data_IF_820504015206
#
_entry.id   IF_820504015206
#
_cell.length_a   1.000
_cell.length_b   1.000
_cell.length_c   1.000
_cell.angle_alpha   90.00
_cell.angle_beta   90.00
_cell.angle_gamma   90.00
#
_symmetry.space_group_name_H-M   'P 1'
#
loop_
_entity.id
_entity.type
_entity.pdbx_description
1 polymer ?
#
# COMPACT_ATOMS: atom_id res chain seq x y z
N UNK A 1 3.07 4.44 -10.56
CA UNK A 1 3.62 3.47 -10.40
C UNK A 1 3.04 2.85 -8.92
N UNK A 2 3.50 1.84 -9.15
CA UNK A 2 3.68 0.62 -7.74
C UNK A 2 4.77 -0.27 -7.34
N UNK A 3 5.20 -0.47 -6.30
CA UNK A 3 6.60 -1.30 -6.36
C UNK A 3 5.72 -2.52 -5.77
N UNK A 4 6.09 -3.64 -6.13
CA UNK A 4 5.35 -5.07 -6.50
C UNK A 4 6.22 -4.99 -4.47
N UNK A 5 7.41 -5.11 -4.48
CA UNK A 5 7.94 -5.55 -3.27
C UNK A 5 7.89 -7.42 -3.11
N UNK A 6 9.27 -7.68 -2.28
CA UNK A 6 9.08 -9.05 -2.00
C UNK A 6 9.53 -9.51 -0.58
N UNK A 7 9.24 -10.45 0.06
CA UNK A 7 9.23 -10.95 1.62
C UNK A 7 10.28 -12.45 1.15
N UNK A 8 10.94 -11.98 1.98
CA UNK A 8 12.16 -12.99 1.96
C UNK A 8 12.86 -13.25 3.67
N UNK A 9 13.84 -13.26 3.58
CA UNK A 9 14.42 -12.89 5.37
C UNK A 9 13.69 -11.28 5.65
N UNK A 10 13.85 -10.22 4.79
CA UNK A 10 13.10 -9.70 5.18
C UNK A 10 12.41 -8.96 3.79
N UNK A 11 11.52 -7.36 4.37
CA UNK A 11 10.71 -6.80 3.49
C UNK A 11 11.80 -5.99 2.23
N UNK A 12 11.79 -7.02 1.22
CA UNK A 12 12.72 -5.84 -0.02
C UNK A 12 12.05 -5.41 -1.18
N UNK A 13 12.44 -4.01 -1.39
CA UNK A 13 11.90 -3.49 -2.72
C UNK A 13 12.51 -4.20 -3.83
N UNK A 14 12.06 -4.08 -4.88
CA UNK A 14 12.27 -4.90 -6.36
C UNK A 14 13.85 -3.67 -6.93
N UNK A 15 14.13 -4.21 -7.64
CA UNK A 15 15.59 -3.68 -8.70
C UNK A 15 14.57 -2.24 -9.31
N UNK A 16 15.80 -1.18 -9.47
CA UNK A 16 15.60 -0.06 -10.61
C UNK A 16 15.54 1.22 -9.53
N UNK A 17 15.10 2.21 -10.51
CA UNK A 17 14.72 3.47 -9.48
C UNK A 17 13.42 3.55 -8.83
N UNK A 18 13.20 4.09 -7.63
CA UNK A 18 12.36 4.20 -6.72
C UNK A 18 11.29 4.93 -8.00
N UNK A 19 10.00 4.83 -7.48
CA UNK A 19 9.02 6.07 -8.06
C UNK A 19 8.92 6.86 -6.82
N UNK A 20 9.69 7.22 -6.21
CA UNK A 20 10.25 8.59 -5.40
C UNK A 20 11.36 8.75 -5.25
N UNK A 21 11.81 9.78 -4.89
CA UNK A 21 13.16 9.87 -3.66
C UNK A 21 12.71 11.25 -2.40
N UNK A 22 13.60 11.23 -1.77
CA UNK A 22 13.25 12.00 -0.68
C UNK A 22 14.07 13.74 -1.10
N UNK A 23 12.99 14.69 -0.74
CA UNK A 23 13.38 15.95 -1.17
C UNK A 23 14.09 17.20 0.18
N UNK A 24 15.23 16.82 -0.12
CA UNK A 24 16.42 17.14 1.08
C UNK A 24 17.56 17.57 0.64
N UNK A 25 17.79 18.34 0.64
CA UNK A 25 19.79 18.81 0.36
C UNK A 25 20.27 18.85 1.81
N UNK A 26 21.08 17.55 1.92
CA UNK A 26 21.71 17.08 3.27
C UNK A 26 23.10 18.71 3.81
N UNK A 27 23.51 19.44 2.51
CA UNK A 27 24.59 20.62 2.77
C UNK A 27 24.00 21.40 3.31
N UNK A 28 22.75 21.69 2.65
CA UNK A 28 22.61 23.44 3.37
C UNK A 28 20.97 22.92 4.25
N UNK A 29 20.50 22.01 4.67
CA UNK A 29 19.86 21.39 5.66
C UNK A 29 17.82 22.19 4.91
N UNK A 30 17.93 22.03 4.28
CA UNK A 30 16.89 22.88 3.50
C UNK A 30 16.05 21.68 2.30
N UNK A 31 14.74 21.67 1.86
CA UNK A 31 14.45 21.15 0.67
C UNK A 31 15.40 21.45 -0.51
N UNK A 32 15.16 20.45 -1.29
CA UNK A 32 16.07 20.72 -2.81
C UNK A 32 15.78 21.20 -3.59
N UNK A 33 13.95 21.04 -3.75
CA UNK A 33 12.87 21.40 -4.74
C UNK A 33 11.90 22.22 -3.97
N UNK A 34 11.20 22.84 -4.84
CA UNK A 34 9.93 23.56 -4.30
C UNK A 34 8.95 23.62 -5.56
N UNK A 35 7.54 23.85 -5.63
CA UNK A 35 6.68 23.90 -7.22
C UNK A 35 6.81 24.99 -7.69
N UNK A 36 6.94 24.68 -8.95
CA UNK A 36 6.98 25.60 -9.84
C UNK A 36 5.79 26.06 -10.03
N UNK A 37 5.86 27.22 -9.38
CA UNK A 37 4.28 28.31 -9.78
C UNK A 37 4.27 28.76 -10.87
N UNK A 38 5.07 28.65 -12.22
CA UNK A 38 4.74 29.11 -13.71
C UNK A 38 3.33 27.64 -13.94
N UNK A 39 3.58 26.75 -13.28
CA UNK A 39 2.62 25.29 -13.98
C UNK A 39 1.80 25.51 -12.83
N UNK A 40 1.87 25.71 -11.57
CA UNK A 40 1.11 25.05 -10.09
C UNK A 40 0.36 26.22 -9.76
N UNK A 41 0.97 27.40 -10.28
CA UNK A 41 0.06 28.78 -9.67
C UNK A 41 0.83 29.04 -8.02
N UNK A 42 1.78 28.26 -7.52
CA UNK A 42 2.29 28.51 -6.31
C UNK A 42 3.54 27.82 -6.01
N UNK A 43 4.40 28.31 -5.07
CA UNK A 43 5.72 27.94 -4.95
C UNK A 43 5.61 26.74 -3.62
N UNK A 44 4.61 26.76 -3.13
CA UNK A 44 4.13 26.10 -1.60
C UNK A 44 3.00 25.80 -1.49
N UNK A 45 2.73 24.13 -0.55
CA UNK A 45 1.01 24.41 0.09
C UNK A 45 0.91 24.97 1.12
N UNK A 46 -0.35 25.18 0.99
CA UNK A 46 -0.39 26.21 3.00
C UNK A 46 -1.38 24.46 3.59
N UNK A 47 -0.15 24.29 5.01
CA UNK A 47 -0.78 23.59 5.75
C UNK A 47 -1.83 23.33 6.55
N UNK A 48 -2.68 24.80 6.46
CA UNK A 48 -4.24 24.61 7.00
C UNK A 48 -4.98 24.33 5.83
N UNK A 49 -4.91 24.54 4.44
CA UNK A 49 -5.85 24.07 3.12
C UNK A 49 -5.31 22.48 3.53
N UNK A 50 -4.60 21.82 3.78
CA UNK A 50 -4.59 20.58 3.99
C UNK A 50 -5.17 19.49 5.15
N UNK A 51 -4.80 20.18 6.32
CA UNK A 51 -5.93 20.04 7.67
C UNK A 51 -7.30 20.23 7.30
N UNK A 52 -7.53 21.28 6.78
CA UNK A 52 -8.93 21.56 5.99
C UNK A 52 -9.90 20.54 4.69
N UNK A 53 -8.59 19.76 4.10
CA UNK A 53 -8.76 18.84 3.11
C UNK A 53 -9.79 19.54 2.39
N UNK A 54 -8.75 20.94 1.72
CA UNK A 54 -9.24 21.87 0.68
C UNK A 54 -9.09 21.47 -0.42
N UNK A 55 -7.61 20.74 -0.83
CA UNK A 55 -6.79 19.99 -1.31
C UNK A 55 -7.04 18.58 -1.90
N UNK A 56 -8.00 18.58 -3.09
CA UNK A 56 -8.40 17.24 -3.73
C UNK A 56 -7.51 16.47 -4.69
N UNK A 57 -7.63 15.63 -4.84
CA UNK A 57 -6.92 14.40 -5.45
C UNK A 57 -6.75 15.17 -7.28
N UNK A 58 -7.44 15.55 -7.63
CA UNK A 58 -7.55 16.48 -8.94
C UNK A 58 -6.03 17.73 -9.20
N UNK A 59 -5.91 18.09 -7.72
CA UNK A 59 -5.14 19.40 -7.45
C UNK A 59 -3.67 18.84 -7.60
N UNK A 60 -2.54 20.53 -7.61
CA UNK A 60 -1.28 19.53 -7.13
C UNK A 60 -1.02 19.73 -5.64
N UNK A 61 -0.85 18.39 -5.38
CA UNK A 61 -0.93 17.50 -4.07
C UNK A 61 0.17 17.36 -3.30
N UNK A 62 1.52 17.01 -4.73
CA UNK A 62 2.65 16.43 -4.54
C UNK A 62 3.25 16.78 -5.30
N UNK A 63 4.89 16.67 -4.81
CA UNK A 63 5.77 17.46 -6.30
C UNK A 63 6.33 16.34 -7.11
N UNK A 64 6.22 16.63 -8.46
CA UNK A 64 7.35 15.32 -9.41
C UNK A 64 8.06 16.12 -10.31
N UNK A 65 8.87 15.38 -10.91
CA UNK A 65 10.40 16.53 -11.44
C UNK A 65 10.09 17.36 -12.65
N UNK A 66 8.82 17.18 -13.20
CA UNK A 66 7.68 17.83 -14.34
C UNK A 66 7.49 19.35 -13.31
N UNK A 67 6.95 19.59 -12.07
CA UNK A 67 6.30 20.23 -11.81
C UNK A 67 7.00 21.14 -10.19
N UNK A 68 8.18 20.52 -10.49
CA UNK A 68 9.18 21.07 -9.55
C UNK A 68 10.33 22.27 -10.07
N UNK A 69 10.84 23.26 -8.84
CA UNK A 69 11.69 23.54 -9.65
C UNK A 69 12.97 24.13 -8.45
N UNK A 70 14.66 23.64 -8.42
CA UNK A 70 15.22 23.88 -6.97
C UNK A 70 14.48 25.07 -6.13
N UNK A 71 15.17 24.38 -4.92
CA UNK A 71 14.00 25.38 -4.05
C UNK A 71 14.71 26.46 -3.69
N UNK A 72 13.94 27.81 -3.32
CA UNK A 72 14.66 29.11 -3.80
C UNK A 72 14.66 29.52 -2.04
N UNK A 73 15.83 29.89 -1.22
CA UNK A 73 15.80 30.23 0.13
C UNK A 73 15.27 31.49 0.34
N UNK A 74 15.44 32.96 -1.04
CA UNK A 74 15.34 33.96 -0.68
C UNK A 74 13.28 34.31 -1.03
N UNK A 75 12.98 33.18 -1.35
CA UNK A 75 11.54 33.41 -1.63
C UNK A 75 10.96 34.37 -0.33
N UNK A 76 10.03 34.58 -0.43
CA UNK A 76 9.20 35.31 0.96
C UNK A 76 7.90 34.25 1.40
N UNK A 77 8.56 33.21 2.33
CA UNK A 77 7.98 31.74 3.02
C UNK A 77 7.21 32.61 4.00
N UNK A 78 5.92 32.26 4.14
CA UNK A 78 4.96 32.54 4.93
C UNK A 78 4.85 31.26 6.04
N UNK A 79 4.85 31.51 7.44
CA UNK A 79 4.46 30.42 8.37
C UNK A 79 3.38 29.50 8.12
N UNK A 80 3.49 28.33 7.91
CA UNK A 80 2.44 27.10 6.98
C UNK A 80 2.73 26.56 5.93
N UNK A 81 3.65 27.23 5.09
CA UNK A 81 4.09 27.24 3.56
C UNK A 81 4.83 25.44 3.89
N UNK A 82 4.42 25.04 3.26
CA UNK A 82 4.42 23.37 3.11
C UNK A 82 4.93 22.97 1.84
N UNK A 83 6.03 21.99 1.87
CA UNK A 83 6.62 21.57 0.26
C UNK A 83 6.22 19.99 0.73
N UNK A 84 6.05 18.74 -0.02
CA UNK A 84 6.31 17.30 -0.04
C UNK A 84 7.47 16.84 0.34
N UNK A 85 7.74 16.00 1.11
CA UNK A 85 8.84 15.39 1.02
C UNK A 85 9.48 14.64 0.05
N UNK A 86 8.26 14.07 -0.27
CA UNK A 86 8.63 13.05 -1.35
C UNK A 86 8.37 13.31 -2.87
N UNK A 87 9.53 13.76 -4.06
CA UNK A 87 9.35 13.94 -5.14
C UNK A 87 8.75 12.63 -6.05
N UNK A 88 8.27 12.38 -6.54
CA UNK A 88 7.83 11.25 -7.68
C UNK A 88 8.63 11.59 -8.83
N UNK A 89 8.82 10.41 -9.69
CA UNK A 89 9.53 10.21 -10.79
C UNK A 89 9.29 8.96 -11.11
N UNK A 90 9.80 9.07 -12.32
CA UNK A 90 9.28 7.37 -13.69
C UNK A 90 10.08 6.56 -12.67
N UNK A 91 10.12 5.22 -12.47
CA UNK A 91 10.55 3.77 -11.36
C UNK A 91 11.05 3.29 -13.25
N UNK A 92 12.71 2.56 -12.90
CA UNK A 92 13.03 1.77 -14.18
C UNK A 92 13.21 0.38 -13.36
N UNK A 93 13.57 -0.33 -14.56
CA UNK A 93 13.34 -1.81 -14.41
C UNK A 93 11.88 -2.71 -13.87
N UNK A 94 12.35 -3.83 -12.75
CA UNK A 94 11.68 -4.22 -11.95
C UNK A 94 10.54 -3.40 -11.03
N UNK A 95 10.72 -2.03 -10.76
CA UNK A 95 9.82 -1.42 -9.59
C UNK A 95 9.13 -0.55 -10.79
N UNK A 96 9.06 -0.36 -12.04
CA UNK A 96 8.53 0.53 -13.09
C UNK A 96 7.51 -0.88 -14.00
N UNK A 97 7.53 -2.25 -13.68
CA UNK A 97 5.98 -3.09 -14.45
C UNK A 97 4.79 -2.98 -13.84
N UNK A 98 4.74 -2.38 -12.63
CA UNK A 98 3.21 -1.94 -12.16
C UNK A 98 3.17 -0.33 -11.96
N UNK A 99 2.17 -0.07 -13.58
CA UNK A 99 1.74 1.23 -13.31
C UNK A 99 0.16 1.29 -12.62
N UNK A 100 -0.15 2.27 -11.86
CA UNK A 100 -1.31 2.22 -10.78
C UNK A 100 -2.16 4.17 -11.10
N UNK A 101 -3.16 3.93 -10.97
CA UNK A 101 -4.24 4.92 -10.99
C UNK A 101 -4.93 4.82 -9.85
N UNK A 102 -5.75 6.20 -9.54
CA UNK A 102 -6.68 6.31 -8.59
C UNK A 102 -7.74 6.85 -8.72
N UNK A 103 -8.69 6.67 -8.77
CA UNK A 103 -10.18 8.05 -8.62
C UNK A 103 -10.79 7.61 -7.41
N UNK A 104 -11.62 8.66 -6.98
CA UNK A 104 -12.44 8.59 -5.77
C UNK A 104 -13.31 9.54 -6.47
N UNK A 105 -14.96 9.06 -6.12
CA UNK A 105 -16.27 9.01 -6.71
C UNK A 105 -16.99 8.63 -5.82
N UNK A 106 -18.13 9.71 -5.02
CA UNK A 106 -19.44 9.28 -5.20
C UNK A 106 -19.20 8.22 -3.46
N UNK A 107 -18.18 8.95 -2.47
CA UNK A 107 -17.19 7.93 -1.51
C UNK A 107 -17.07 6.87 -1.57
N UNK A 108 -16.37 6.34 -2.82
CA UNK A 108 -15.41 4.99 -3.33
C UNK A 108 -14.36 5.56 -3.91
N UNK A 109 -13.26 4.52 -3.76
CA UNK A 109 -12.04 4.77 -4.42
C UNK A 109 -12.29 3.40 -5.40
N UNK A 110 -11.79 3.74 -6.23
CA UNK A 110 -11.07 2.98 -7.43
C UNK A 110 -9.89 2.73 -7.97
N UNK A 111 -8.90 1.83 -7.12
CA UNK A 111 -7.99 1.84 -7.77
C UNK A 111 -7.23 0.84 -8.42
N UNK A 112 -6.66 1.01 -10.14
CA UNK A 112 -6.41 0.04 -11.35
C UNK A 112 -4.93 0.13 -11.11
N UNK A 113 -4.28 -1.15 -10.90
CA UNK A 113 -3.04 -1.66 -10.94
C UNK A 113 -2.71 -2.51 -12.31
N UNK A 114 -1.38 -2.44 -13.22
CA UNK A 114 -1.31 -2.71 -14.48
C UNK A 114 0.27 -3.02 -14.62
N UNK A 115 0.28 -4.69 -14.79
CA UNK A 115 1.22 -5.37 -14.76
C UNK A 115 1.01 -6.17 -15.38
N UNK A 116 1.92 -6.55 -16.70
CA UNK A 116 2.35 -8.16 -17.46
C UNK A 116 2.16 -9.22 -16.44
N UNK A 117 1.86 -10.55 -17.07
CA UNK A 117 1.67 -11.61 -16.24
C UNK A 117 3.15 -12.31 -16.05
N UNK A 118 4.25 -12.03 -16.97
CA UNK A 118 5.22 -12.41 -16.75
C UNK A 118 6.53 -10.86 -17.13
N UNK A 119 6.46 -10.49 -16.22
CA UNK A 119 7.92 -9.17 -16.29
C UNK A 119 8.54 -9.02 -16.70
N UNK A 120 9.37 -10.70 -16.55
CA UNK A 120 10.88 -10.13 -16.97
C UNK A 120 11.50 -11.19 -15.53
N UNK A 121 10.97 -10.06 -14.45
CA UNK A 121 12.18 -10.14 -13.40
C UNK A 121 11.66 -11.59 -12.55
N UNK A 122 11.76 -12.98 -12.44
CA UNK A 122 11.27 -14.13 -12.11
C UNK A 122 12.07 -14.30 -10.22
N UNK A 123 12.61 -12.95 -9.64
CA UNK A 123 12.85 -13.22 -8.28
C UNK A 123 12.41 -12.45 -7.62
N UNK A 124 11.98 -11.49 -8.14
CA UNK A 124 11.02 -10.17 -7.35
C UNK A 124 9.55 -10.48 -7.89
N UNK A 125 9.20 -10.66 -8.65
CA UNK A 125 7.84 -10.95 -9.21
C UNK A 125 7.19 -12.50 -9.49
N UNK A 126 6.02 -12.39 -9.07
CA UNK A 126 5.62 -13.72 -9.61
C UNK A 126 4.89 -13.64 -10.35
N UNK A 127 5.39 -15.14 -11.49
CA UNK A 127 5.17 -14.77 -12.83
C UNK A 127 3.33 -15.68 -12.54
N UNK A 128 2.40 -14.90 -13.40
CA UNK A 128 1.30 -15.69 -13.32
C UNK A 128 1.07 -16.23 -14.58
N UNK A 129 0.23 -17.43 -14.60
CA UNK A 129 0.34 -18.28 -15.78
C UNK A 129 -1.44 -18.42 -16.21
N UNK A 130 -1.96 -19.45 -17.37
CA UNK A 130 -2.90 -19.78 -17.71
C UNK A 130 -3.46 -21.05 -17.26
N UNK A 131 -4.35 -21.46 -16.08
CA UNK A 131 -4.55 -22.22 -15.91
C UNK A 131 -4.32 -22.66 -14.03
N UNK A 132 -3.29 -22.21 -13.83
CA UNK A 132 -3.16 -21.40 -12.21
C UNK A 132 -4.17 -20.96 -11.54
N UNK A 133 -3.65 -21.20 -9.95
CA UNK A 133 -4.52 -20.80 -9.03
C UNK A 133 -3.15 -20.36 -8.54
N UNK A 134 -3.84 -18.84 -7.93
CA UNK A 134 -2.86 -17.76 -6.99
C UNK A 134 -3.40 -18.00 -5.58
N UNK A 135 -2.80 -17.57 -4.98
CA UNK A 135 -3.50 -17.05 -3.55
C UNK A 135 -3.17 -15.55 -2.95
N UNK A 136 -4.55 -14.93 -2.76
CA UNK A 136 -3.37 -13.60 -2.92
C UNK A 136 -4.71 -12.86 -1.42
N UNK A 137 -4.52 -11.87 -0.70
CA UNK A 137 -4.83 -11.01 0.17
C UNK A 137 -4.44 -10.09 0.63
N UNK A 138 -5.26 -9.29 -0.20
CA UNK A 138 -5.50 -7.46 -0.13
C UNK A 138 -5.72 -7.12 1.50
N UNK A 139 -4.68 -5.60 1.34
CA UNK A 139 -5.13 -4.96 2.23
C UNK A 139 -5.27 -3.48 1.96
N UNK A 140 -6.00 -2.73 3.25
CA UNK A 140 -6.24 -1.45 2.84
C UNK A 140 -5.62 -0.85 3.89
N UNK A 141 -4.87 0.71 3.44
CA UNK A 141 -4.42 1.45 4.34
C UNK A 141 -5.11 2.82 4.79
N UNK A 142 -5.93 3.07 5.89
CA UNK A 142 -6.71 4.35 6.21
C UNK A 142 -6.37 4.83 6.80
N UNK A 143 -6.45 6.36 6.95
CA UNK A 143 -6.17 7.13 8.15
C UNK A 143 -4.79 7.57 8.23
N UNK A 144 -4.02 7.89 9.15
CA UNK A 144 -2.97 8.68 9.46
C UNK A 144 -2.34 7.80 10.57
N UNK A 145 -0.92 6.91 9.64
CA UNK A 145 0.18 7.36 10.46
C UNK A 145 0.52 5.87 9.60
N UNK A 146 2.12 5.96 8.52
CA UNK A 146 3.14 5.36 8.40
C UNK A 146 3.27 3.71 8.44
N UNK A 147 2.07 3.15 8.01
CA UNK A 147 1.66 1.67 7.65
C UNK A 147 1.43 1.06 8.97
N UNK A 148 0.88 1.81 10.13
CA UNK A 148 0.75 1.28 11.18
C UNK A 148 -1.35 0.77 11.12
N UNK A 149 -2.34 1.28 10.74
CA UNK A 149 -3.30 1.37 10.44
C UNK A 149 -3.85 0.47 8.93
N UNK A 150 -3.80 -0.93 8.87
CA UNK A 150 -4.27 -1.22 7.48
C UNK A 150 -6.11 -2.07 8.00
N UNK A 151 -6.39 -2.51 7.10
CA UNK A 151 -7.56 -3.49 7.09
C UNK A 151 -6.84 -4.56 6.33
N UNK A 152 -6.87 -6.17 6.91
CA UNK A 152 -6.40 -6.93 6.15
C UNK A 152 -8.08 -7.98 5.80
N UNK A 153 -7.16 -8.87 4.78
CA UNK A 153 -8.50 -9.95 4.88
C UNK A 153 -7.55 -11.48 5.01
N UNK A 154 -8.45 -12.28 5.20
CA UNK A 154 -8.41 -14.03 5.24
C UNK A 154 -8.13 -13.95 3.15
N UNK A 155 -6.83 -14.94 3.17
CA UNK A 155 -6.35 -14.99 1.21
C UNK A 155 -7.64 -15.92 0.71
N UNK A 156 -7.55 -15.04 -0.45
CA UNK A 156 -8.33 -16.02 -1.14
C UNK A 156 -7.61 -16.55 -2.44
N UNK A 157 -8.15 -17.48 -3.06
CA UNK A 157 -7.79 -18.25 -4.63
C UNK A 157 -8.42 -17.25 -5.62
N UNK A 158 -7.17 -17.24 -6.16
CA UNK A 158 -7.37 -16.16 -7.70
C UNK A 158 -6.88 -17.25 -9.09
N UNK A 159 -7.88 -17.82 -9.68
CA UNK A 159 -7.82 -18.90 -10.70
C UNK A 159 -7.86 -17.42 -11.95
N UNK A 160 -6.45 -18.02 -12.69
CA UNK A 160 -6.69 -17.56 -13.95
C UNK A 160 -6.84 -18.66 -15.16
N UNK A 161 -8.03 -18.35 -15.93
CA UNK A 161 -8.52 -19.02 -16.55
C UNK A 161 -8.89 -20.61 -16.10
N UNK A 162 -9.32 -20.40 -14.99
CA UNK A 162 -9.95 -21.68 -14.21
C UNK A 162 -10.51 -21.37 -12.95
N UNK A 163 -11.51 -22.49 -12.64
CA UNK A 163 -12.08 -22.05 -11.52
C UNK A 163 -11.76 -21.97 -9.58
N UNK A 164 -11.79 -20.39 -9.31
CA UNK A 164 -11.18 -19.92 -7.95
C UNK A 164 -12.62 -19.12 -7.27
N UNK A 165 -12.14 -18.27 -6.13
CA UNK A 165 -12.57 -17.89 -5.25
C UNK A 165 -12.86 -16.51 -5.65
N UNK A 166 -12.05 -16.12 -6.31
CA UNK A 166 -12.06 -14.89 -7.16
C UNK A 166 -11.63 -15.55 -9.14
N UNK A 167 -12.06 -15.60 -10.24
CA UNK A 167 -11.67 -15.70 -10.98
C UNK A 167 -11.23 -14.64 -11.98
N UNK A 168 -10.64 -14.58 -12.71
CA UNK A 168 -9.85 -13.49 -13.97
C UNK A 168 -10.71 -13.69 -15.15
N UNK A 169 -11.24 -12.49 -15.44
CA UNK A 169 -12.38 -12.20 -16.55
C UNK A 169 -10.87 -11.80 -17.85
N UNK A 170 -10.92 -12.47 -18.94
CA UNK A 170 -10.00 -12.10 -19.83
C UNK A 170 -11.12 -11.25 -20.79
N UNK A 171 -10.30 -10.15 -21.56
CA UNK A 171 -10.39 -9.26 -22.45
C UNK A 171 -9.93 -8.58 -23.11
N UNK A 172 -10.67 -7.63 -24.32
CA UNK A 172 -9.34 -6.98 -25.68
C UNK A 172 -9.87 -6.22 -25.54
N UNK A 173 -8.94 -4.59 -25.61
CA UNK A 173 -8.80 -3.46 -25.23
C UNK A 173 -8.67 -2.69 -23.89
N UNK A 174 -9.53 -1.71 -23.57
CA UNK A 174 -10.10 -1.20 -22.93
C UNK A 174 -10.93 -1.97 -21.69
N UNK A 175 -10.99 -2.73 -20.81
CA UNK A 175 -12.05 -3.43 -20.36
C UNK A 175 -13.35 -2.75 -19.88
N UNK A 176 -14.61 -2.96 -20.14
CA UNK A 176 -16.22 -2.33 -19.26
C UNK A 176 -16.04 -3.13 -18.07
N UNK A 177 -15.68 -2.33 -17.00
CA UNK A 177 -16.32 -2.41 -15.60
C UNK A 177 -16.91 -2.75 -15.43
N UNK A 178 -18.21 -2.42 -16.23
CA UNK A 178 -19.91 -2.81 -15.91
C UNK A 178 -19.93 -4.67 -16.22
N UNK A 179 -19.09 -4.93 -16.69
CA UNK A 179 -19.51 -6.48 -17.27
C UNK A 179 -18.44 -7.13 -17.12
N UNK A 180 -17.76 -6.74 -16.01
CA UNK A 180 -16.90 -8.10 -15.20
C UNK A 180 -17.51 -7.94 -13.77
N UNK A 181 -17.47 -9.38 -13.36
CA UNK A 181 -18.24 -9.55 -12.15
C UNK A 181 -17.66 -9.16 -11.03
N UNK A 182 -17.95 -8.56 -10.08
CA UNK A 182 -17.18 -7.84 -8.57
C UNK A 182 -17.27 -9.21 -7.41
N UNK A 183 -15.99 -9.01 -6.91
CA UNK A 183 -16.34 -9.81 -5.98
C UNK A 183 -16.12 -9.19 -4.59
N UNK A 184 -17.18 -9.03 -3.20
CA UNK A 184 -16.59 -8.40 -2.44
C UNK A 184 -16.13 -9.26 -1.33
N UNK A 185 -15.20 -8.17 -0.80
CA UNK A 185 -13.76 -8.83 0.05
C UNK A 185 -14.34 -7.95 1.61
N UNK A 186 -14.30 -9.29 2.38
CA UNK A 186 -14.60 -8.84 4.07
C UNK A 186 -13.45 -8.65 4.78
N UNK A 187 -12.91 -7.41 5.08
CA UNK A 187 -11.80 -6.84 5.75
C UNK A 187 -11.89 -6.51 7.24
N UNK A 188 -11.17 -7.07 7.98
CA UNK A 188 -11.29 -6.91 8.87
C UNK A 188 -9.78 -5.91 10.01
N UNK A 189 -10.09 -5.09 10.65
CA UNK A 189 -8.98 -4.52 11.83
C UNK A 189 -8.69 -5.92 12.19
N UNK A 190 -7.05 -6.49 12.09
CA UNK A 190 -6.21 -7.19 12.61
C UNK A 190 -5.72 -6.62 14.04
N UNK A 191 -6.47 -7.24 15.01
CA UNK A 191 -6.69 -6.99 16.15
C UNK A 191 -5.18 -6.18 16.99
N UNK A 192 -5.42 -4.90 17.51
CA UNK A 192 -4.69 -4.14 17.97
C UNK A 192 -3.95 -5.16 19.17
N UNK A 193 -3.18 -5.71 19.28
CA UNK A 193 -2.39 -5.95 20.27
C UNK A 193 -2.20 -4.91 21.21
N UNK A 194 -2.48 -4.88 22.40
CA UNK A 194 -2.03 -3.38 23.47
C UNK A 194 -0.74 -2.92 23.12
N UNK A 195 -0.13 -1.46 23.78
CA UNK A 195 0.71 -1.47 23.17
C UNK A 195 2.08 -1.56 24.42
N UNK A 196 1.17 -1.85 25.01
CA UNK A 196 1.67 -2.88 26.65
C UNK A 196 2.19 -4.51 26.04
N UNK A 197 1.12 -4.99 25.71
CA UNK A 197 1.94 -6.48 24.85
C UNK A 197 2.81 -6.22 23.91
N UNK A 198 3.01 -5.17 23.13
CA UNK A 198 3.91 -4.80 22.36
C UNK A 198 5.31 -4.72 22.84
N UNK A 199 5.47 -3.80 23.77
CA UNK A 199 6.76 -3.60 24.64
C UNK A 199 6.65 -4.79 25.64
N UNK A 200 6.29 -5.84 25.94
CA UNK A 200 6.46 -7.01 26.64
C UNK A 200 7.58 -7.65 25.82
N UNK A 201 8.64 -7.54 26.63
CA UNK A 201 9.85 -8.93 26.03
C UNK A 201 9.46 -10.20 26.36
N UNK A 202 8.68 -10.52 27.11
CA UNK A 202 8.22 -12.07 27.58
C UNK A 202 6.84 -12.50 26.58
N UNK A 203 6.14 -11.83 26.00
CA UNK A 203 4.97 -12.05 25.47
C UNK A 203 5.07 -11.95 24.33
N UNK A 204 6.10 -10.34 23.50
CA UNK A 204 6.30 -10.00 22.29
C UNK A 204 7.53 -9.76 22.41
N UNK A 205 8.75 -10.00 21.67
CA UNK A 205 10.20 -9.67 21.56
C UNK A 205 9.87 -8.92 20.27
N UNK A 206 9.59 -7.38 20.44
CA UNK A 206 9.92 -6.85 19.46
C UNK A 206 11.06 -6.85 18.66
N UNK A 207 10.20 -7.67 17.20
CA UNK A 207 10.87 -8.58 16.16
C UNK A 207 12.27 -7.43 15.48
N UNK A 208 12.19 -5.58 15.46
CA UNK A 208 13.81 -5.23 15.25
C UNK A 208 14.66 -5.10 16.36
N UNK A 209 14.34 -5.22 17.31
CA UNK A 209 14.95 -5.09 19.08
C UNK A 209 15.80 -6.60 19.35
N UNK A 210 15.02 -7.53 18.76
CA UNK A 210 16.03 -9.00 18.86
C UNK A 210 16.95 -9.07 17.54
N UNK A 211 16.56 -8.58 16.51
CA UNK A 211 17.42 -8.68 14.74
C UNK A 211 18.97 -7.47 15.22
N UNK A 212 18.07 -6.36 16.16
CA UNK A 212 19.73 -5.27 16.01
C UNK A 212 20.67 -5.91 16.91
N UNK A 213 20.53 -7.04 18.16
CA UNK A 213 20.99 -7.35 19.04
C UNK A 213 21.81 -8.55 18.41
N UNK A 214 21.52 -9.33 17.82
CA UNK A 214 21.71 -10.65 17.36
C UNK A 214 22.82 -10.70 16.47
N UNK A 215 23.12 -9.45 15.77
CA UNK A 215 23.84 -9.35 14.51
C UNK A 215 23.91 -10.10 12.99
N UNK A 216 22.25 -10.04 12.71
CA UNK A 216 21.01 -11.18 11.90
C UNK A 216 21.60 -12.39 11.78
N UNK A 217 20.16 -13.04 12.15
CA UNK A 217 19.80 -14.42 11.73
C UNK A 217 18.55 -14.97 12.09
N UNK A 218 18.62 -14.56 13.36
CA UNK A 218 16.87 -14.84 13.93
C UNK A 218 16.10 -13.93 12.96
N UNK A 219 15.20 -14.74 11.91
CA UNK A 219 13.91 -14.30 11.84
C UNK A 219 12.81 -14.72 12.29
N UNK A 220 12.67 -13.83 14.24
CA UNK A 220 11.08 -14.04 14.97
C UNK A 220 9.99 -14.61 14.20
N UNK A 221 10.00 -14.35 12.72
CA UNK A 221 8.98 -14.76 11.86
C UNK A 221 9.15 -15.76 11.20
N UNK A 222 9.53 -16.78 11.36
CA UNK A 222 9.48 -18.11 10.32
C UNK A 222 8.02 -18.55 10.46
N UNK A 223 7.36 -19.18 9.57
CA UNK A 223 5.87 -20.04 9.44
C UNK A 223 5.71 -20.52 10.73
N UNK A 224 6.38 -21.89 11.50
CA UNK A 224 6.49 -21.88 12.17
C UNK A 224 6.45 -21.43 13.80
N UNK A 225 6.91 -20.27 13.77
CA UNK A 225 7.35 -19.45 15.35
C UNK A 225 5.76 -18.73 14.94
N UNK A 226 5.43 -18.62 13.84
CA UNK A 226 4.31 -17.55 13.65
C UNK A 226 2.97 -18.12 13.68
N UNK A 227 2.74 -19.64 13.01
CA UNK A 227 1.84 -20.61 13.43
C UNK A 227 1.84 -21.02 14.76
N UNK A 228 2.29 -21.09 15.52
CA UNK A 228 2.93 -21.26 17.33
C UNK A 228 2.39 -19.89 17.94
N UNK A 229 2.60 -18.65 17.58
CA UNK A 229 2.06 -17.45 18.43
C UNK A 229 0.91 -17.20 17.96
N UNK A 230 0.43 -17.67 16.57
CA UNK A 230 -1.34 -17.51 16.43
C UNK A 230 -1.98 -18.33 17.48
N UNK A 231 -2.04 -19.87 17.47
CA UNK A 231 -2.16 -21.07 18.38
C UNK A 231 -2.03 -20.26 20.01
N UNK A 232 -1.07 -19.59 20.29
CA UNK A 232 -0.87 -19.32 21.79
C UNK A 232 -1.72 -17.83 21.71
N UNK A 233 -2.09 -16.96 21.18
CA UNK A 233 -2.97 -15.88 20.90
C UNK A 233 -4.18 -15.99 21.13
N UNK A 234 -4.75 -16.70 20.52
CA UNK A 234 -6.00 -17.67 20.12
C UNK A 234 -6.38 -18.39 21.40
N UNK A 235 -5.48 -18.72 21.87
CA UNK A 235 -5.48 -19.69 23.18
C UNK A 235 -5.40 -18.18 24.34
N UNK A 236 -4.58 -17.06 24.56
CA UNK A 236 -4.94 -16.09 25.23
C UNK A 236 -5.88 -15.23 25.30
N UNK A 237 -7.17 -15.08 24.60
CA UNK A 237 -8.66 -15.06 23.96
C UNK A 237 -9.73 -15.97 24.64
N UNK A 238 -9.13 -16.85 24.68
CA UNK A 238 -10.21 -18.36 25.22
C UNK A 238 -10.11 -18.45 26.90
N UNK A 239 -8.73 -17.78 27.25
CA UNK A 239 -8.65 -17.69 29.22
C UNK A 239 -9.99 -16.74 29.17
N UNK A 240 -10.97 -16.54 30.41
CA UNK A 240 -12.22 -16.10 30.55
C UNK A 240 -11.21 -15.22 31.60
N UNK A 241 -11.78 -13.82 30.91
CA UNK A 241 -11.26 -12.80 31.40
C UNK A 241 -12.54 -12.19 32.08
N UNK A 242 -12.42 -11.71 33.33
CA UNK A 242 -13.69 -10.90 33.93
C UNK A 242 -14.20 -10.18 32.91
N UNK A 243 -16.01 -10.12 33.11
CA UNK A 243 -16.40 -9.55 31.96
C UNK A 243 -16.38 -7.95 32.06
N UNK A 244 -16.03 -7.40 30.53
CA UNK A 244 -15.54 -6.23 30.61
C UNK A 244 -17.49 -5.25 30.49
N UNK A 245 -16.97 -4.17 30.83
CA UNK A 245 -18.26 -2.60 30.29
C UNK A 245 -18.61 -3.19 28.92
N UNK A 246 -19.55 -3.20 28.44
CA UNK A 246 -20.66 -2.46 27.54
C UNK A 246 -19.65 -2.45 26.32
N UNK A 247 -19.51 -2.85 25.23
CA UNK A 247 -19.07 -2.58 24.08
C UNK A 247 -19.90 -1.16 23.52
N UNK A 248 -18.22 -0.22 23.95
CA UNK A 248 -18.68 0.93 22.84
C UNK A 248 -19.35 1.05 21.44
N UNK A 249 -19.83 1.80 21.05
CA UNK A 249 -21.00 1.04 19.76
C UNK A 249 -20.22 1.28 18.76
N UNK A 250 -20.53 0.20 17.96
CA UNK A 250 -19.58 -0.25 16.54
C UNK A 250 -19.38 1.11 15.94
N UNK A 251 -18.20 1.13 15.61
CA UNK A 251 -18.05 2.45 14.20
C UNK A 251 -19.02 2.05 13.00
N UNK A 252 -19.64 2.86 12.35
CA UNK A 252 -20.55 2.74 11.37
C UNK A 252 -19.69 1.67 9.99
N UNK A 253 -20.76 0.90 9.79
CA UNK A 253 -19.30 0.16 8.88
C UNK A 253 -19.13 1.12 7.45
N UNK A 254 -17.67 1.05 7.50
CA UNK A 254 -17.06 1.42 6.05
C UNK A 254 -17.65 0.45 5.32
N UNK A 255 -17.91 1.47 3.88
CA UNK A 255 -18.32 0.54 2.73
C UNK A 255 -17.49 -0.66 2.54
N UNK A 256 -17.99 -1.83 1.72
CA UNK A 256 -16.66 -2.86 1.84
C UNK A 256 -16.39 -2.74 0.67
N UNK A 257 -15.04 -3.57 0.26
CA UNK A 257 -14.25 -3.55 -0.29
C UNK A 257 -14.79 -4.58 -1.61
N UNK A 258 -14.28 -3.92 -2.99
CA UNK A 258 -14.49 -5.36 -3.87
C UNK A 258 -13.19 -5.25 -5.05
N UNK A 259 -12.72 -6.43 -5.36
CA UNK A 259 -11.80 -6.91 -5.90
C UNK A 259 -11.72 -7.43 -7.14
N UNK A 260 -11.49 -6.70 -8.30
CA UNK A 260 -11.29 -7.49 -9.27
C UNK A 260 -10.23 -7.41 -10.63
N UNK A 261 -10.23 -8.77 -10.86
CA UNK A 261 -9.64 -9.25 -11.74
C UNK A 261 -9.52 -9.33 -13.10
N UNK A 262 -9.11 -8.51 -14.04
CA UNK A 262 -9.27 -8.51 -15.87
C UNK A 262 -7.60 -8.67 -15.88
N UNK A 263 -7.99 -9.70 -17.27
CA UNK A 263 -6.75 -9.79 -18.22
C UNK A 263 -6.39 -9.90 -19.25
N UNK A 264 -5.62 -9.32 -20.60
CA UNK A 264 -5.70 -8.81 -21.77
C UNK A 264 -4.74 -10.45 -22.50
N UNK A 265 -5.37 -10.40 -23.91
CA UNK A 265 -5.02 -11.78 -24.54
C UNK A 265 -4.48 -10.95 -25.76
N UNK A 266 -3.22 -10.92 -26.15
CA UNK A 266 -2.01 -11.16 -27.10
C UNK A 266 -0.94 -10.29 -26.70
N UNK A 267 0.07 -11.42 -25.54
CA UNK A 267 1.44 -11.19 -25.22
C UNK A 267 1.55 -10.28 -24.08
N UNK A 268 1.05 -9.34 -23.86
CA UNK A 268 1.00 -9.04 -22.55
C UNK A 268 0.07 -8.53 -21.51
N UNK A 269 -0.26 -9.49 -20.62
CA UNK A 269 -1.04 -10.17 -20.39
C UNK A 269 -1.22 -9.08 -18.96
N UNK A 270 -1.88 -7.80 -18.40
CA UNK A 270 -2.29 -7.20 -17.22
C UNK A 270 -3.39 -7.72 -16.64
N UNK A 271 -2.97 -7.91 -15.02
CA UNK A 271 -3.71 -8.13 -13.98
C UNK A 271 -4.42 -6.61 -13.78
N UNK A 272 -5.72 -6.45 -13.31
CA UNK A 272 -6.29 -5.35 -13.22
C UNK A 272 -6.70 -5.54 -11.32
N UNK A 273 -6.88 -4.56 -10.64
CA UNK A 273 -8.04 -4.58 -9.37
C UNK A 273 -9.22 -3.56 -9.78
N UNK A 274 -10.26 -3.69 -9.56
CA UNK A 274 -11.10 -2.44 -9.52
C UNK A 274 -12.51 -2.79 -8.20
N UNK A 275 -12.74 -1.53 -7.61
CA UNK A 275 -14.02 -1.51 -6.95
C UNK A 275 -14.98 -0.64 -7.60
N UNK A 276 -16.47 -1.02 -7.22
CA UNK A 276 -17.43 -0.20 -7.75
C UNK A 276 -18.17 0.73 -6.14
#
# INVERSE_FOLDING_TARGET
YSDSQYVLEYRHSDTGQSPYYTNWDDENEQPAYMFNSDITGFAALSWSSIENKEIGINDYYYLAEDIAVPFDPEHEWEDGDTIPRRILTEPTESRGQITADGTWEDGLWTVELVRKLDTGYALEDVKFEEGEIYYIAPAVHIGDTSGRDHYVTWGYSLGIGTEADIEAVSFTGTPDWNEVPSTTITLFYPSVVSYDFLLDEESHTLGGAACTRAGGTSSPHSPEVMGQFGLDLERSFTEPVDVEPEPEPEPESIPGFGVLFALFGLVATTIYLYKR
#
